data_IF_147728045916
#
_entry.id   IF_147728045916
#
_cell.length_a   1.000
_cell.length_b   1.000
_cell.length_c   1.000
_cell.angle_alpha   90.00
_cell.angle_beta   90.00
_cell.angle_gamma   90.00
#
_symmetry.space_group_name_H-M   'P 1'
#
loop_
_entity.id
_entity.type
_entity.pdbx_description
1 polymer ?
#
# COMPACT_ATOMS: atom_id res chain seq x y z
N UNK A 1 -5.41 -2.74 -11.92
CA UNK A 1 -7.22 -2.17 -11.61
C UNK A 1 -6.86 -0.97 -11.97
N UNK A 2 -7.69 -0.44 -12.93
CA UNK A 2 -7.78 0.70 -13.72
C UNK A 2 -8.25 2.02 -13.05
N UNK A 3 -8.07 2.61 -12.83
CA UNK A 3 -8.63 4.13 -12.07
C UNK A 3 -10.33 3.66 -12.52
N UNK A 4 -10.44 3.55 -13.39
CA UNK A 4 -12.29 4.01 -14.06
C UNK A 4 -12.95 2.28 -13.18
N UNK A 5 -12.10 1.36 -13.15
CA UNK A 5 -12.77 0.08 -12.80
C UNK A 5 -13.00 0.42 -10.89
N UNK A 6 -12.06 0.73 -10.50
CA UNK A 6 -12.66 1.30 -8.96
C UNK A 6 -13.38 2.74 -8.98
N UNK A 7 -13.61 3.06 -9.52
CA UNK A 7 -14.40 4.82 -9.50
C UNK A 7 -16.08 3.57 -9.82
N UNK A 8 -16.17 2.79 -11.00
CA UNK A 8 -17.25 2.17 -11.63
C UNK A 8 -18.29 1.35 -10.55
N UNK A 9 -17.02 0.23 -10.01
CA UNK A 9 -17.65 -0.41 -8.86
C UNK A 9 -18.16 0.05 -8.04
N UNK A 10 -16.68 0.70 -7.32
CA UNK A 10 -17.33 1.14 -5.61
C UNK A 10 -18.08 2.68 -5.62
N UNK A 11 -18.07 3.70 -6.60
CA UNK A 11 -18.75 5.15 -6.47
C UNK A 11 -19.98 4.59 -7.09
N UNK A 12 -20.31 4.10 -8.28
CA UNK A 12 -21.50 3.64 -9.09
C UNK A 12 -22.63 3.66 -8.50
N UNK A 13 -22.73 2.04 -7.43
CA UNK A 13 -23.87 2.37 -6.67
C UNK A 13 -24.55 2.92 -5.40
N UNK A 14 -23.66 3.92 -4.65
CA UNK A 14 -24.41 4.71 -3.91
C UNK A 14 -25.22 6.14 -4.83
N UNK A 15 -24.41 6.44 -5.56
CA UNK A 15 -25.26 6.93 -6.62
C UNK A 15 -25.84 6.75 -7.57
N UNK A 16 -26.26 5.67 -7.88
CA UNK A 16 -27.39 5.24 -8.37
C UNK A 16 -28.53 4.91 -7.37
N UNK A 17 -28.22 4.31 -6.50
CA UNK A 17 -28.89 4.27 -5.32
C UNK A 17 -29.75 5.65 -4.93
N UNK A 18 -29.04 6.90 -4.48
CA UNK A 18 -29.52 8.14 -4.50
C UNK A 18 -30.53 9.00 -5.46
N UNK A 19 -29.75 8.63 -6.67
CA UNK A 19 -30.95 9.34 -7.71
C UNK A 19 -32.38 7.64 -8.01
N UNK A 20 -32.26 6.95 -8.03
CA UNK A 20 -33.32 5.88 -7.54
C UNK A 20 -33.96 6.73 -6.46
N UNK A 21 -33.74 6.74 -5.43
CA UNK A 21 -34.40 7.07 -4.33
C UNK A 21 -34.55 8.05 -3.94
N UNK A 22 -34.16 9.56 -4.91
CA UNK A 22 -34.41 10.88 -5.04
C UNK A 22 -35.78 10.40 -6.55
N UNK A 23 -36.25 9.92 -7.04
CA UNK A 23 -36.89 9.19 -8.32
C UNK A 23 -37.68 8.57 -7.70
N UNK A 24 -38.23 7.38 -6.73
CA UNK A 24 -39.18 7.01 -6.10
C UNK A 24 -39.63 8.16 -5.34
N UNK A 25 -38.73 8.64 -4.64
CA UNK A 25 -39.48 9.80 -3.98
C UNK A 25 -40.62 10.65 -4.22
N UNK A 26 -40.09 11.23 -5.54
CA UNK A 26 -40.70 11.87 -6.48
C UNK A 26 -41.48 11.43 -6.91
N UNK A 27 -41.31 10.32 -7.84
CA UNK A 27 -42.63 9.40 -8.01
C UNK A 27 -44.09 9.07 -6.85
N UNK A 28 -43.39 8.87 -5.94
CA UNK A 28 -44.69 8.91 -4.77
C UNK A 28 -45.26 9.93 -4.26
N UNK A 29 -44.41 10.98 -4.57
CA UNK A 29 -45.42 12.27 -3.90
C UNK A 29 -45.90 12.49 -5.43
N UNK A 30 -45.95 12.04 -6.65
CA UNK A 30 -46.61 12.01 -8.05
C UNK A 30 -47.77 11.20 -7.64
N UNK A 31 -47.83 9.99 -7.27
CA UNK A 31 -49.03 9.39 -7.09
C UNK A 31 -50.35 10.10 -5.96
N UNK A 32 -49.79 10.20 -4.80
CA UNK A 32 -50.26 10.75 -3.71
C UNK A 32 -50.58 12.08 -3.85
N UNK A 33 -50.36 12.90 -4.46
CA UNK A 33 -50.92 14.55 -4.86
C UNK A 33 -50.01 15.04 -3.80
N UNK A 34 -49.23 14.68 -3.01
CA UNK A 34 -48.87 15.41 -1.77
C UNK A 34 -47.15 16.40 -2.56
N UNK A 35 -46.67 17.80 -1.93
CA UNK A 35 -46.19 18.17 -2.68
C UNK A 35 -44.06 17.76 -1.95
N UNK A 36 -43.16 17.29 -2.84
CA UNK A 36 -42.03 16.64 -2.66
C UNK A 36 -41.56 16.83 -1.73
N UNK A 37 -41.35 18.35 -1.15
CA UNK A 37 -41.62 18.91 0.11
C UNK A 37 -42.35 18.80 1.50
N UNK A 38 -43.37 18.59 1.34
CA UNK A 38 -44.20 17.82 2.28
C UNK A 38 -43.70 16.10 2.71
N UNK A 39 -43.44 15.55 1.45
CA UNK A 39 -42.73 14.07 2.07
C UNK A 39 -41.54 13.66 2.81
N UNK A 40 -40.86 15.06 1.95
CA UNK A 40 -39.52 14.85 3.10
C UNK A 40 -39.55 15.27 4.85
N UNK A 41 -40.42 16.08 5.00
CA UNK A 41 -40.44 16.72 6.42
C UNK A 41 -41.35 15.47 7.38
N UNK A 42 -42.46 14.62 6.37
CA UNK A 42 -43.19 13.69 6.59
C UNK A 42 -42.27 12.57 7.42
N UNK A 43 -40.94 12.35 6.73
CA UNK A 43 -40.27 11.42 7.28
C UNK A 43 -39.38 11.32 8.67
N UNK A 44 -39.94 10.41 9.68
CA UNK A 44 -39.43 10.85 10.76
C UNK A 44 -37.88 11.44 11.03
N UNK A 45 -37.55 12.57 11.87
CA UNK A 45 -36.31 13.06 11.98
C UNK A 45 -35.01 11.67 12.41
N UNK A 46 -34.77 10.71 13.39
CA UNK A 46 -34.92 9.25 13.29
C UNK A 46 -34.20 8.66 11.95
N UNK A 47 -34.61 8.57 10.86
CA UNK A 47 -34.59 7.98 9.82
C UNK A 47 -33.90 9.23 8.59
N UNK A 48 -33.70 10.20 8.99
CA UNK A 48 -32.29 11.40 8.68
C UNK A 48 -31.28 11.32 8.92
N UNK A 49 -31.37 10.93 10.37
CA UNK A 49 -30.00 10.61 11.36
C UNK A 49 -29.10 9.34 11.25
N UNK A 50 -30.13 8.46 10.82
CA UNK A 50 -29.46 6.82 9.98
C UNK A 50 -28.79 7.32 8.84
N UNK A 51 -29.48 7.90 8.18
CA UNK A 51 -29.39 7.87 6.88
C UNK A 51 -27.61 8.65 6.77
N UNK A 52 -27.32 10.19 7.69
CA UNK A 52 -26.09 10.97 7.97
C UNK A 52 -25.30 9.76 8.30
N UNK A 53 -25.43 8.89 9.45
CA UNK A 53 -24.54 8.00 9.85
C UNK A 53 -24.03 6.95 9.07
N UNK A 54 -24.88 6.57 8.17
CA UNK A 54 -24.36 5.69 7.30
C UNK A 54 -24.02 6.14 6.56
N UNK A 55 -24.16 7.31 5.44
CA UNK A 55 -23.04 8.23 5.15
C UNK A 55 -21.97 8.42 5.65
N UNK A 56 -21.35 8.70 7.01
CA UNK A 56 -20.04 9.01 7.74
C UNK A 56 -19.38 7.68 7.45
N UNK A 57 -19.99 6.61 7.95
CA UNK A 57 -19.48 5.70 8.07
C UNK A 57 -18.92 5.11 6.92
N UNK A 58 -19.35 5.19 5.59
CA UNK A 58 -19.01 4.90 4.12
C UNK A 58 -17.91 6.04 4.11
N UNK A 59 -17.63 7.10 4.13
CA UNK A 59 -16.60 8.26 3.46
C UNK A 59 -15.65 7.77 5.02
N UNK A 60 -15.78 6.98 6.09
CA UNK A 60 -14.51 6.44 6.82
C UNK A 60 -14.07 5.24 5.96
N UNK A 61 -14.55 4.64 5.72
CA UNK A 61 -14.67 3.33 5.08
C UNK A 61 -13.67 3.91 3.76
N UNK A 62 -13.77 4.54 2.74
CA UNK A 62 -12.79 5.50 1.81
C UNK A 62 -11.84 5.63 2.07
N UNK A 63 -12.07 6.37 3.40
CA UNK A 63 -10.43 7.20 4.13
C UNK A 63 -9.42 6.01 4.46
N UNK A 64 -10.12 4.99 5.22
CA UNK A 64 -9.35 3.72 5.55
C UNK A 64 -8.95 3.25 4.34
N UNK A 65 -9.75 2.76 3.21
CA UNK A 65 -8.81 1.83 1.86
C UNK A 65 -8.12 2.81 1.18
N UNK A 66 -7.75 4.41 1.09
CA UNK A 66 -7.16 5.50 0.30
C UNK A 66 -6.41 5.00 1.00
N UNK A 67 -5.70 4.72 2.34
CA UNK A 67 -5.13 4.96 2.75
C UNK A 67 -3.75 3.74 3.38
N UNK A 68 -5.11 2.75 2.68
CA UNK A 68 -4.12 0.99 3.04
C UNK A 68 -3.87 1.08 1.20
N UNK A 69 -4.48 1.78 0.71
CA UNK A 69 -4.27 1.46 -1.25
C UNK A 69 -2.82 2.10 -1.76
N UNK A 70 -2.01 2.55 -0.95
CA UNK A 70 -0.88 3.51 -1.28
C UNK A 70 -0.25 2.45 -1.50
N UNK A 71 -0.04 1.97 -2.93
CA UNK A 71 1.10 1.25 -4.09
C UNK A 71 2.12 2.29 -4.16
N UNK A 72 2.75 2.13 -3.27
CA UNK A 72 4.78 2.67 -4.68
C UNK A 72 4.77 2.18 -4.89
N UNK A 73 4.76 2.46 -6.40
CA UNK A 73 5.46 1.54 -8.14
C UNK A 73 6.47 2.13 -7.70
N UNK A 74 7.35 0.89 -7.24
CA UNK A 74 8.89 0.33 -7.43
C UNK A 74 9.20 0.29 -8.59
N UNK A 75 9.41 1.05 -9.81
CA UNK A 75 10.46 1.07 -10.66
C UNK A 75 11.60 0.73 -10.70
N UNK A 76 12.36 0.11 -9.42
CA UNK A 76 13.77 -0.04 -9.69
C UNK A 76 14.23 -0.73 -10.96
N UNK A 77 15.28 0.17 -11.46
CA UNK A 77 16.02 -0.59 -12.62
C UNK A 77 16.84 -1.97 -12.36
N UNK A 78 15.92 -2.43 -13.39
CA UNK A 78 16.76 -4.19 -13.31
C UNK A 78 18.10 -4.35 -13.68
N UNK A 79 19.16 -4.70 -12.89
CA UNK A 79 20.21 -4.73 -13.51
C UNK A 79 20.39 -6.15 -14.36
N UNK A 80 21.26 -6.25 -15.29
CA UNK A 80 21.50 -6.69 -16.62
C UNK A 80 22.23 -7.97 -15.63
N UNK A 81 22.89 -8.05 -15.06
CA UNK A 81 23.66 -8.82 -14.61
C UNK A 81 22.44 -9.70 -13.72
N UNK A 82 21.29 -8.91 -12.87
CA UNK A 82 20.70 -9.78 -11.66
C UNK A 82 21.26 -9.18 -10.49
N UNK A 83 20.44 -9.66 -9.43
CA UNK A 83 20.48 -9.11 -8.30
C UNK A 83 21.41 -10.13 -7.16
N UNK A 84 22.34 -9.45 -6.33
CA UNK A 84 22.93 -10.36 -4.99
C UNK A 84 22.39 -10.33 -3.90
N UNK A 85 22.15 -11.32 -2.91
CA UNK A 85 21.98 -10.67 -1.48
C UNK A 85 22.74 -10.39 -0.90
N UNK A 86 22.83 -9.63 -0.31
CA UNK A 86 24.24 -8.96 0.61
C UNK A 86 23.53 -8.92 2.31
N UNK A 87 22.50 -8.44 2.51
CA UNK A 87 22.24 -8.61 4.15
C UNK A 87 20.94 -8.85 4.07
N UNK A 88 20.67 -9.26 5.53
CA UNK A 88 19.39 -9.45 6.11
C UNK A 88 19.07 -9.03 7.40
N UNK A 89 17.86 -8.18 6.88
CA UNK A 89 16.63 -7.42 8.14
C UNK A 89 15.66 -7.85 8.21
N UNK A 90 15.93 -7.99 9.82
CA UNK A 90 14.48 -8.31 10.50
C UNK A 90 13.48 -7.13 10.95
N UNK A 91 12.37 -6.96 10.42
CA UNK A 91 11.60 -5.77 10.10
C UNK A 91 10.36 -6.15 10.41
N UNK A 92 9.45 -5.93 11.08
CA UNK A 92 8.07 -6.68 11.40
C UNK A 92 7.15 -7.57 11.34
N UNK A 93 8.29 -8.40 12.06
CA UNK A 93 8.25 -9.92 12.55
C UNK A 93 8.18 -10.72 11.64
N UNK A 94 9.13 -10.29 10.06
CA UNK A 94 9.68 -11.09 9.33
C UNK A 94 10.73 -10.44 8.49
N UNK A 95 11.19 -11.15 7.99
CA UNK A 95 13.09 -11.26 7.47
C UNK A 95 13.03 -10.47 5.84
N UNK A 96 13.62 -9.39 5.73
CA UNK A 96 13.78 -8.43 4.46
C UNK A 96 14.87 -9.05 4.05
N UNK A 97 15.05 -9.22 2.58
CA UNK A 97 16.64 -9.27 2.24
C UNK A 97 16.92 -8.07 1.25
N UNK A 98 18.33 -7.79 1.51
CA UNK A 98 18.99 -6.48 1.26
C UNK A 98 19.80 -6.84 -0.25
N UNK A 99 19.55 -6.22 -1.24
CA UNK A 99 20.16 -6.86 -2.68
C UNK A 99 20.78 -6.07 -2.93
N UNK A 100 21.85 -6.33 -4.06
CA UNK A 100 22.81 -5.50 -4.28
C UNK A 100 22.81 -5.68 -5.95
N UNK A 101 22.76 -4.86 -7.00
CA UNK A 101 23.36 -5.34 -8.44
C UNK A 101 24.71 -6.47 -8.75
N UNK A 102 24.53 -7.10 -9.58
CA UNK A 102 25.57 -8.18 -9.56
C UNK A 102 26.68 -7.16 -10.66
N UNK A 103 27.75 -6.81 -10.26
CA UNK A 103 28.75 -5.38 -11.34
C UNK A 103 29.76 -6.43 -11.86
N UNK A 104 29.39 -6.67 -13.22
CA UNK A 104 30.61 -7.03 -13.68
C UNK A 104 31.83 -6.38 -13.78
N UNK A 105 33.00 -7.11 -13.81
CA UNK A 105 34.13 -6.83 -13.54
C UNK A 105 34.83 -5.70 -14.73
N UNK A 106 34.64 -6.63 -16.25
CA UNK A 106 34.52 -6.30 -17.38
C UNK A 106 34.18 -5.02 -17.34
N UNK A 107 32.77 -4.08 -17.17
CA UNK A 107 32.41 -3.44 -17.90
C UNK A 107 32.66 -2.30 -16.48
N UNK A 108 33.96 -2.54 -15.64
CA UNK A 108 33.96 -1.08 -14.88
C UNK A 108 34.86 0.02 -15.42
N UNK A 109 35.02 0.09 -16.55
CA UNK A 109 35.65 0.78 -17.18
C UNK A 109 34.84 2.29 -17.66
N UNK A 110 34.30 2.73 -16.55
CA UNK A 110 34.04 4.08 -16.90
C UNK A 110 34.11 5.21 -15.68
N UNK A 111 35.66 5.48 -16.11
CA UNK A 111 36.51 6.40 -15.35
C UNK A 111 35.51 7.89 -14.61
N UNK A 112 34.63 8.51 -14.83
CA UNK A 112 33.95 9.32 -14.47
C UNK A 112 32.19 8.63 -13.80
N UNK A 113 32.61 7.57 -13.45
CA UNK A 113 31.61 7.02 -12.41
C UNK A 113 31.84 6.88 -11.00
N UNK A 114 31.80 8.29 -10.43
CA UNK A 114 32.79 8.70 -8.72
C UNK A 114 32.21 8.67 -7.46
N UNK A 115 30.69 8.21 -8.03
CA UNK A 115 29.79 7.53 -6.54
C UNK A 115 29.11 6.21 -6.76
N UNK A 116 30.05 5.96 -6.23
CA UNK A 116 30.22 4.66 -5.94
C UNK A 116 29.37 3.98 -4.94
N UNK A 117 28.28 4.75 -4.15
CA UNK A 117 27.40 4.00 -3.26
C UNK A 117 26.99 2.88 -3.80
N UNK A 118 27.45 1.82 -3.49
CA UNK A 118 26.46 0.63 -4.23
C UNK A 118 24.46 0.92 -4.07
N UNK A 119 24.20 0.61 -4.85
CA UNK A 119 22.46 0.67 -4.81
C UNK A 119 21.69 -0.56 -3.79
N UNK A 120 21.43 -0.25 -3.06
CA UNK A 120 20.91 -1.26 -2.31
C UNK A 120 19.41 -1.17 -2.25
N UNK A 121 18.56 -2.59 -2.38
CA UNK A 121 17.46 -2.73 -2.75
C UNK A 121 16.85 -3.21 -1.63
N UNK A 122 16.11 -3.27 -1.28
CA UNK A 122 15.22 -4.63 -0.10
C UNK A 122 14.15 -5.26 -1.06
N UNK A 123 14.45 -6.65 -1.28
CA UNK A 123 13.94 -7.35 -2.57
C UNK A 123 12.36 -7.06 -1.96
N UNK A 124 11.28 -7.07 -2.83
CA UNK A 124 9.61 -6.83 -2.95
C UNK A 124 8.82 -7.67 -2.00
N UNK A 125 9.51 -8.76 -1.84
CA UNK A 125 8.51 -10.27 -0.60
C UNK A 125 9.92 -10.40 0.20
N UNK A 126 8.87 -10.28 1.53
CA UNK A 126 9.58 -10.76 2.74
C UNK A 126 9.72 -12.48 2.82
N UNK A 127 10.26 -12.38 3.50
CA UNK A 127 10.53 -14.03 3.58
C UNK A 127 10.12 -14.80 5.30
N UNK A 128 9.67 -15.82 5.67
CA UNK A 128 9.11 -15.83 6.97
C UNK A 128 10.16 -16.10 8.02
N UNK A 129 9.84 -15.58 9.52
CA UNK A 129 11.02 -15.66 9.87
C UNK A 129 11.21 -17.30 10.36
N UNK A 130 10.55 -18.20 10.32
CA UNK A 130 10.50 -19.81 10.60
C UNK A 130 11.48 -20.33 9.39
N UNK A 131 10.50 -20.36 8.31
CA UNK A 131 10.93 -21.30 7.28
C UNK A 131 11.28 -20.46 6.21
N UNK A 132 12.07 -19.09 6.23
CA UNK A 132 12.87 -18.38 5.38
C UNK A 132 11.87 -18.37 3.73
N UNK A 133 11.15 -18.84 3.64
CA UNK A 133 10.30 -19.11 2.79
C UNK A 133 9.85 -17.41 2.17
N UNK A 134 9.40 -17.38 0.95
CA UNK A 134 9.20 -16.34 0.42
C UNK A 134 7.01 -15.98 0.95
N UNK A 135 6.75 -14.93 1.31
CA UNK A 135 5.79 -14.51 2.59
C UNK A 135 4.78 -14.69 1.04
N UNK A 136 3.68 -15.44 0.75
CA UNK A 136 2.40 -15.16 0.16
C UNK A 136 1.61 -14.31 0.33
N UNK A 137 1.12 -13.06 -0.27
CA UNK A 137 0.49 -11.96 0.07
C UNK A 137 -0.87 -12.09 -0.06
N UNK A 138 -2.37 -11.76 0.81
CA UNK A 138 -3.74 -11.95 0.16
C UNK A 138 -3.91 -10.60 0.26
N UNK A 139 -4.57 -9.63 -0.16
CA UNK A 139 -5.22 -8.44 -0.21
C UNK A 139 -6.69 -8.64 0.16
N UNK A 140 -7.11 -8.01 1.51
CA UNK A 140 -8.70 -8.04 1.82
C UNK A 140 -9.36 -6.61 1.94
N UNK A 141 -10.69 -6.75 2.01
CA UNK A 141 -11.06 -5.06 2.24
C UNK A 141 -10.47 -4.04 2.95
N UNK A 142 -10.09 -4.68 4.02
CA UNK A 142 -9.66 -3.47 5.18
C UNK A 142 -8.54 -4.46 6.17
N UNK A 143 -7.94 -5.33 5.43
CA UNK A 143 -6.28 -5.81 6.00
C UNK A 143 -5.73 -6.57 4.87
N UNK A 144 -4.58 -6.91 5.16
CA UNK A 144 -3.77 -7.54 4.31
C UNK A 144 -3.11 -8.81 5.29
N UNK A 145 -3.12 -10.33 4.67
CA UNK A 145 -2.94 -11.31 4.91
C UNK A 145 -1.50 -11.75 4.43
N UNK A 146 -0.35 -12.34 5.38
CA UNK A 146 1.11 -13.16 4.87
C UNK A 146 1.15 -14.36 5.48
N UNK A 147 1.18 -15.27 4.67
CA UNK A 147 1.36 -16.71 5.12
C UNK A 147 2.31 -17.19 4.40
N UNK A 148 3.56 -17.84 4.82
CA UNK A 148 4.28 -18.69 4.95
C UNK A 148 3.36 -20.21 3.63
N UNK A 149 3.08 -20.54 2.73
CA UNK A 149 3.65 -21.86 2.60
C UNK A 149 3.95 -22.84 2.39
N UNK A 150 4.78 -23.04 3.24
CA UNK A 150 5.36 -24.16 3.88
C UNK A 150 5.66 -24.28 5.46
N UNK A 151 4.93 -23.14 6.06
CA UNK A 151 4.88 -23.24 7.53
C UNK A 151 3.43 -22.81 8.01
N UNK A 152 3.20 -22.75 9.32
CA UNK A 152 1.88 -22.61 9.76
C UNK A 152 1.63 -21.32 10.17
N UNK A 153 2.93 -19.97 9.94
CA UNK A 153 2.97 -18.70 10.25
C UNK A 153 2.00 -18.10 9.02
N UNK A 154 1.27 -17.28 9.77
CA UNK A 154 0.33 -16.48 9.46
C UNK A 154 0.28 -14.55 9.89
N UNK A 155 0.57 -13.96 9.75
CA UNK A 155 0.28 -12.47 9.85
C UNK A 155 -0.28 -11.30 9.39
N UNK A 156 -1.79 -11.05 10.11
CA UNK A 156 -2.57 -10.11 9.44
C UNK A 156 -2.12 -8.85 9.79
N UNK A 157 -2.03 -7.64 8.66
CA UNK A 157 -1.43 -6.21 8.68
C UNK A 157 -2.68 -5.24 8.57
N UNK A 158 -2.61 -3.98 8.85
CA UNK A 158 -3.28 -3.04 7.79
C UNK A 158 -2.67 -2.02 6.94
N UNK A 159 -1.17 -2.70 7.37
CA UNK A 159 -0.17 -1.88 6.46
C UNK A 159 0.15 -2.79 5.11
N UNK A 160 0.36 -2.02 3.56
CA UNK A 160 0.57 -2.60 2.56
C UNK A 160 2.15 -2.92 2.90
N UNK A 161 1.84 -4.18 1.88
CA UNK A 161 3.66 -4.61 1.94
C UNK A 161 4.65 -3.59 1.60
N UNK A 162 4.10 -2.64 0.43
CA UNK A 162 4.77 -1.67 -0.28
C UNK A 162 5.35 -0.63 0.62
N UNK A 163 4.58 -0.49 1.73
CA UNK A 163 4.79 0.59 2.63
C UNK A 163 5.56 0.36 3.92
N UNK A 164 5.80 -0.96 4.22
CA UNK A 164 6.27 -1.64 4.86
C UNK A 164 7.87 -1.94 4.29
N UNK A 165 8.25 -2.28 3.51
CA UNK A 165 9.43 -2.08 2.56
C UNK A 165 10.10 -0.95 2.44
N UNK A 166 8.68 0.10 1.62
CA UNK A 166 9.74 1.12 1.82
C UNK A 166 10.37 1.98 2.53
N UNK A 167 9.87 1.66 4.17
CA UNK A 167 10.45 2.04 5.39
C UNK A 167 11.75 1.05 5.58
N UNK A 168 11.53 -0.19 5.67
CA UNK A 168 12.38 -1.12 5.44
C UNK A 168 14.07 -0.58 4.71
N UNK A 169 14.09 -0.01 3.52
CA UNK A 169 14.30 0.31 2.43
C UNK A 169 15.05 1.70 3.35
N UNK A 170 14.42 2.87 3.51
CA UNK A 170 14.64 4.03 4.47
C UNK A 170 15.99 3.78 5.54
N UNK A 171 15.30 2.70 6.42
CA UNK A 171 15.98 2.35 7.28
C UNK A 171 17.80 1.62 6.61
N UNK A 172 17.73 0.74 5.62
CA UNK A 172 18.85 0.55 5.10
C UNK A 172 19.72 1.22 4.42
N UNK A 173 19.44 2.35 3.87
CA UNK A 173 19.66 3.33 3.47
C UNK A 173 20.48 4.65 4.37
N UNK A 174 19.70 4.82 5.90
CA UNK A 174 20.16 5.86 6.43
C UNK A 174 21.42 4.97 7.67
N UNK A 175 21.70 3.48 7.34
CA UNK A 175 22.62 2.98 7.81
C UNK A 175 23.87 2.24 7.30
N UNK A 176 23.25 2.24 5.66
CA UNK A 176 24.57 2.92 4.74
C UNK A 176 25.16 4.29 5.04
N UNK A 177 24.67 5.31 5.20
CA UNK A 177 24.85 6.40 4.97
C UNK A 177 25.97 6.44 6.06
N UNK A 178 25.53 6.16 7.67
CA UNK A 178 25.96 6.34 8.34
C UNK A 178 27.60 5.73 8.87
N UNK A 179 27.41 4.51 7.53
CA UNK A 179 28.65 3.88 7.48
C UNK A 179 29.58 4.40 6.82
N UNK A 180 29.37 5.22 6.05
CA UNK A 180 30.01 5.62 4.57
C UNK A 180 30.45 7.19 5.11
N UNK A 181 29.48 7.87 6.46
CA UNK A 181 30.54 8.91 7.23
C UNK A 181 31.59 8.53 7.90
N UNK A 182 31.44 7.05 8.70
CA UNK A 182 32.68 6.71 9.59
C UNK A 182 33.36 6.15 8.59
N UNK A 183 33.40 5.67 7.51
CA UNK A 183 34.60 5.46 6.89
C UNK A 183 35.25 6.84 6.21
N UNK A 184 34.64 7.81 5.88
CA UNK A 184 35.07 9.44 5.31
C UNK A 184 35.93 9.75 6.52
N UNK A 185 35.40 9.99 7.78
CA UNK A 185 35.91 10.47 8.64
C UNK A 185 36.99 9.72 9.35
N UNK A 186 37.18 8.37 9.15
CA UNK A 186 38.25 7.65 9.33
C UNK A 186 40.05 8.21 7.99
N UNK A 187 39.62 8.10 7.38
CA UNK A 187 40.17 8.07 6.23
C UNK A 187 40.96 9.79 6.15
N UNK A 188 40.07 10.69 6.98
CA UNK A 188 40.78 12.52 7.46
C UNK A 188 41.53 12.48 8.75
N UNK A 189 41.51 11.65 9.00
CA UNK A 189 42.21 11.54 10.73
C UNK A 189 43.54 10.58 10.80
N UNK A 190 44.39 9.86 9.46
CA UNK A 190 45.02 9.13 8.85
C UNK A 190 46.37 10.11 7.95
#
# INVERSE_FOLDING_TARGET
>A
MKLKELLFERYLPPIIAYLVMGFLSYFYSSINNISWIEFLYSIPPIVWQFLVLIFLLWICVIFIKRRMNSKSTYYGSIPRNGWQNVLRKDYFGVKWQVRTPIIDPVLDFDPFNMNRVPVFNVAPTPRCPECETKLVISDHFLWHTWTCPHCNFGKRTWESIYDVRDRVQNIVDREVEIQLEQENSRQFQG
#
